data_IF_138712056009
#
_entry.id   IF_138712056009
#
_cell.length_a   1.000
_cell.length_b   1.000
_cell.length_c   1.000
_cell.angle_alpha   90.00
_cell.angle_beta   90.00
_cell.angle_gamma   90.00
#
_symmetry.space_group_name_H-M   'P 1'
#
loop_
_entity.id
_entity.type
_entity.pdbx_description
1 polymer ?
#
# COMPACT_ATOMS: atom_id res chain seq x y z
N UNK A 1 -3.62 14.78 -7.19
CA UNK A 1 -3.71 13.67 -6.84
C UNK A 1 -2.48 12.87 -7.42
N UNK A 2 -1.79 12.00 -7.15
CA UNK A 2 -0.08 11.26 -7.43
C UNK A 2 -0.65 10.04 -8.52
N UNK A 3 -0.36 9.60 -9.07
CA UNK A 3 -0.05 8.08 -9.53
C UNK A 3 1.53 7.54 -9.08
N UNK A 4 0.87 6.01 -8.98
CA UNK A 4 2.00 5.70 -8.45
C UNK A 4 1.78 4.11 -9.88
N UNK A 5 3.47 4.05 -9.96
CA UNK A 5 3.53 2.75 -11.03
C UNK A 5 4.09 1.35 -10.12
N UNK A 6 3.19 0.28 -10.11
CA UNK A 6 3.23 -0.65 -8.92
C UNK A 6 4.12 -1.96 -9.76
N UNK A 7 5.01 -2.51 -8.93
CA UNK A 7 6.13 -3.58 -9.02
C UNK A 7 5.80 -4.85 -8.13
N UNK A 8 5.69 -6.17 -8.61
CA UNK A 8 5.75 -6.84 -8.36
C UNK A 8 6.82 -7.98 -8.37
N UNK A 9 7.90 -7.26 -7.71
CA UNK A 9 8.80 -8.46 -7.82
C UNK A 9 9.26 -9.89 -7.21
N UNK A 10 9.64 -10.91 -8.02
CA UNK A 10 9.58 -12.63 -7.51
C UNK A 10 10.99 -12.62 -6.67
N UNK A 11 10.68 -12.66 -5.61
CA UNK A 11 11.49 -13.25 -4.95
C UNK A 11 12.32 -14.91 -5.05
N UNK A 12 13.60 -14.81 -4.80
CA UNK A 12 14.52 -16.08 -4.72
C UNK A 12 13.98 -16.62 -3.14
N UNK A 13 14.38 -17.54 -2.49
CA UNK A 13 14.21 -18.20 -1.07
C UNK A 13 15.17 -17.41 -0.58
N UNK A 14 16.28 -16.65 -0.88
CA UNK A 14 17.27 -15.86 -0.12
C UNK A 14 16.46 -14.56 0.46
N UNK A 15 15.69 -14.40 -1.06
CA UNK A 15 14.90 -13.02 -0.32
C UNK A 15 15.76 -11.86 -1.64
N UNK A 16 16.69 -12.20 -2.58
CA UNK A 16 16.89 -11.97 -3.38
C UNK A 16 15.84 -11.67 -4.78
N UNK A 17 16.05 -10.44 -5.35
CA UNK A 17 15.04 -10.00 -6.83
C UNK A 17 15.92 -10.93 -7.99
N UNK A 18 15.01 -10.99 -9.06
CA UNK A 18 15.84 -11.96 -9.98
C UNK A 18 15.17 -11.01 -11.15
N UNK A 19 16.03 -10.50 -11.81
CA UNK A 19 15.78 -9.64 -12.80
C UNK A 19 16.24 -8.00 -12.32
N UNK A 20 15.45 -7.19 -13.69
CA UNK A 20 15.66 -5.52 -13.18
C UNK A 20 13.58 -5.19 -12.96
N UNK A 21 13.45 -4.40 -12.01
CA UNK A 21 12.94 -4.05 -11.72
C UNK A 21 11.49 -3.62 -12.41
N UNK A 22 11.68 -2.71 -13.90
CA UNK A 22 10.59 -2.73 -14.93
C UNK A 22 10.42 -4.06 -15.32
N UNK A 23 10.76 -5.41 -15.14
CA UNK A 23 10.28 -6.70 -15.62
C UNK A 23 9.15 -6.79 -15.06
N UNK A 24 8.75 -6.10 -13.68
CA UNK A 24 7.85 -6.70 -12.34
C UNK A 24 6.64 -5.53 -12.84
N UNK A 25 6.58 -4.83 -13.72
CA UNK A 25 5.77 -3.68 -13.69
C UNK A 25 4.33 -4.08 -14.17
N UNK A 26 3.08 -4.14 -13.01
CA UNK A 26 2.08 -4.65 -13.36
C UNK A 26 0.85 -3.62 -13.16
N UNK A 27 0.96 -2.48 -13.86
CA UNK A 27 0.23 -1.29 -14.00
C UNK A 27 0.62 0.16 -13.07
N UNK A 28 0.28 1.22 -13.39
CA UNK A 28 -0.09 2.25 -13.50
C UNK A 28 -1.46 2.33 -12.06
N UNK A 29 -1.96 2.63 -10.94
CA UNK A 29 -2.29 3.29 -9.81
C UNK A 29 -2.35 4.33 -9.87
N UNK A 30 -3.94 5.25 -9.97
CA UNK A 30 -4.11 6.54 -9.32
C UNK A 30 -5.15 7.30 -8.65
N UNK A 31 -4.43 8.73 -8.20
CA UNK A 31 -5.49 9.03 -6.92
C UNK A 31 -4.59 8.90 -5.86
N UNK A 32 -3.02 8.59 -5.42
CA UNK A 32 -2.45 7.82 -4.68
C UNK A 32 -2.60 9.39 -3.23
N UNK A 33 -2.43 8.87 -2.47
CA UNK A 33 -2.58 10.02 -0.90
C UNK A 33 -1.37 9.91 -0.84
N UNK A 34 -0.55 10.71 0.17
CA UNK A 34 0.75 10.26 0.59
C UNK A 34 0.47 10.69 2.12
N UNK A 35 0.99 10.16 3.20
CA UNK A 35 0.97 11.45 4.50
C UNK A 35 -0.28 11.73 5.04
N UNK A 36 -1.45 10.35 4.82
CA UNK A 36 -2.87 10.35 5.54
C UNK A 36 -2.60 9.61 6.93
N UNK A 37 -3.46 10.33 7.76
CA UNK A 37 -3.57 9.80 9.46
C UNK A 37 -4.07 7.95 8.82
N UNK A 38 -2.98 6.87 9.90
CA UNK A 38 -3.53 5.56 9.70
C UNK A 38 -4.94 5.83 10.15
N UNK A 39 -5.87 4.67 9.59
CA UNK A 39 -7.16 4.03 9.80
C UNK A 39 -7.18 3.02 11.25
N UNK A 40 -5.99 2.26 11.29
CA UNK A 40 -6.16 1.91 12.66
C UNK A 40 -5.09 2.40 13.39
N UNK A 41 -5.41 2.77 15.05
CA UNK A 41 -4.69 3.13 16.27
C UNK A 41 -3.46 2.52 16.52
N UNK A 42 -2.49 2.82 17.11
CA UNK A 42 -1.14 2.59 17.47
C UNK A 42 -1.76 1.37 18.26
N UNK A 43 -0.82 -0.13 18.19
CA UNK A 43 -1.31 -1.45 18.57
C UNK A 43 -0.85 -1.29 20.01
N UNK A 44 -0.41 0.18 20.49
CA UNK A 44 0.36 -0.13 22.16
C UNK A 44 -0.39 1.39 22.57
N UNK A 45 -1.34 2.40 21.86
CA UNK A 45 -1.59 3.89 22.03
C UNK A 45 -2.90 3.80 21.22
N UNK A 46 -4.62 3.25 21.94
CA UNK A 46 -5.81 3.62 21.74
C UNK A 46 -5.61 4.87 21.73
N UNK A 47 -6.43 5.67 20.43
CA UNK A 47 -6.83 6.94 20.51
C UNK A 47 -5.46 7.50 19.76
N UNK A 48 -4.46 7.24 19.52
CA UNK A 48 -3.15 7.75 18.76
C UNK A 48 -3.79 7.09 17.29
N UNK A 49 -3.57 7.85 16.12
CA UNK A 49 -2.90 7.33 14.75
C UNK A 49 -1.38 8.06 14.49
N UNK A 50 -0.59 6.76 13.81
CA UNK A 50 0.37 7.25 12.90
C UNK A 50 -0.45 7.93 11.43
N UNK A 51 0.76 9.18 11.31
CA UNK A 51 0.38 9.89 9.85
C UNK A 51 1.62 9.30 9.10
N UNK A 52 2.55 8.70 9.80
CA UNK A 52 3.93 7.99 9.02
C UNK A 52 3.93 6.98 8.03
N UNK A 53 4.54 7.05 6.97
CA UNK A 53 3.87 5.87 5.73
C UNK A 53 3.58 5.59 5.37
N UNK A 54 1.74 6.25 5.99
CA UNK A 54 0.73 6.05 4.49
C UNK A 54 0.73 6.18 3.52
N UNK A 55 0.11 5.11 2.95
CA UNK A 55 0.02 5.35 1.47
C UNK A 55 -1.26 4.74 1.24
N UNK A 56 -2.47 6.08 0.74
CA UNK A 56 -4.08 5.98 0.55
C UNK A 56 -4.05 5.32 -0.73
N UNK A 57 -4.42 4.34 -1.27
CA UNK A 57 -4.85 4.24 -2.67
C UNK A 57 -6.10 3.57 -2.33
N UNK A 58 -6.75 4.38 -3.76
CA UNK A 58 -8.40 3.96 -3.87
C UNK A 58 -8.09 2.51 -4.18
N UNK A 59 -9.50 2.29 -3.75
CA UNK A 59 -10.44 0.84 -4.25
C UNK A 59 -10.56 0.62 -5.45
N UNK A 60 -11.12 1.27 -6.05
CA UNK A 60 -11.93 1.39 -7.39
C UNK A 60 -10.42 1.47 -8.50
N UNK A 61 -10.01 1.43 -9.46
CA UNK A 61 -8.92 1.58 -10.25
C UNK A 61 -8.96 1.09 -11.91
N UNK A 62 -9.11 2.03 -12.52
CA UNK A 62 -9.44 1.61 -14.02
C UNK A 62 -8.61 0.84 -14.53
N UNK A 63 -7.44 0.80 -13.81
CA UNK A 63 -5.76 -0.67 -14.22
C UNK A 63 -6.54 -1.88 -13.69
N UNK A 64 -7.47 -1.61 -12.81
CA UNK A 64 -8.05 -3.02 -11.99
C UNK A 64 -6.57 -3.87 -11.17
N UNK A 65 -5.61 -2.98 -10.71
CA UNK A 65 -4.32 -3.29 -9.59
C UNK A 65 -4.53 -3.05 -8.32
N UNK A 66 -4.92 -4.49 -8.38
CA UNK A 66 -4.61 -4.32 -6.34
C UNK A 66 -3.54 -4.43 -6.07
N UNK A 67 -3.05 -3.65 -4.99
CA UNK A 67 -1.94 -3.65 -4.30
C UNK A 67 -1.57 -4.48 -3.17
N UNK A 68 -0.71 -5.14 -2.96
CA UNK A 68 -0.25 -5.82 -2.20
C UNK A 68 0.75 -5.79 -1.06
N UNK A 69 1.02 -6.45 -0.05
CA UNK A 69 1.91 -6.52 0.73
C UNK A 69 3.07 -6.97 -0.22
N UNK A 70 4.37 -6.49 -0.23
CA UNK A 70 5.40 -6.70 -0.79
C UNK A 70 5.75 -6.22 -2.16
N UNK A 71 4.76 -5.77 -2.59
CA UNK A 71 4.67 -4.39 -3.75
C UNK A 71 5.72 -3.30 -3.86
N UNK A 72 6.11 -2.63 -4.52
CA UNK A 72 6.50 -1.92 -4.70
C UNK A 72 6.37 -0.47 -5.37
N UNK A 73 5.89 0.80 -5.01
CA UNK A 73 5.35 1.66 -5.37
C UNK A 73 6.41 2.91 -6.09
N UNK A 74 6.80 3.31 -7.11
CA UNK A 74 7.12 4.10 -7.36
C UNK A 74 6.37 5.58 -7.67
N UNK A 75 6.35 6.24 -6.87
CA UNK A 75 5.78 8.00 -6.80
C UNK A 75 6.90 8.93 -6.90
N UNK A 76 6.34 10.14 -7.59
CA UNK A 76 7.29 10.82 -7.65
C UNK A 76 9.01 10.56 -7.83
N UNK A 77 9.59 9.95 -8.61
CA UNK A 77 10.74 9.56 -8.47
C UNK A 77 11.63 8.24 -7.31
N UNK A 78 9.95 8.36 -6.76
CA UNK A 78 10.58 7.78 -4.89
C UNK A 78 10.42 6.24 -5.08
N UNK A 79 10.70 5.49 -5.04
CA UNK A 79 10.72 4.24 -4.27
C UNK A 79 9.88 3.61 -3.17
N UNK A 80 8.92 3.24 -2.86
CA UNK A 80 8.30 3.02 -1.39
C UNK A 80 8.19 1.49 -1.54
N UNK A 81 7.92 0.82 -0.44
CA UNK A 81 7.92 -0.76 0.42
C UNK A 81 6.18 -0.93 0.52
N UNK A 82 5.66 -1.80 0.02
CA UNK A 82 4.40 -1.96 0.50
C UNK A 82 5.04 -2.76 2.07
N UNK A 83 4.17 -2.59 2.97
CA UNK A 83 5.38 -3.66 4.28
C UNK A 83 3.85 -3.94 4.97
N UNK A 84 2.58 -3.36 4.47
CA UNK A 84 1.58 -3.95 5.55
C UNK A 84 0.72 -4.41 4.37
N UNK A 85 -0.41 -5.80 4.62
CA UNK A 85 -1.52 -5.65 4.02
C UNK A 85 -2.14 -4.29 3.97
N UNK A 86 -3.34 -4.37 3.40
CA UNK A 86 -4.48 -3.06 3.17
C UNK A 86 -5.49 -2.97 4.15
N UNK A 87 -5.32 -2.32 5.15
CA UNK A 87 -5.82 -1.70 6.47
C UNK A 87 -7.51 -1.22 6.15
N UNK A 88 -7.80 -0.67 5.30
CA UNK A 88 -9.48 -0.62 5.12
C UNK A 88 -10.17 -1.83 4.79
N UNK A 89 -9.75 -2.93 5.15
CA UNK A 89 -10.74 -4.01 4.82
C UNK A 89 -10.81 -4.56 6.13
N UNK A 90 -9.55 -3.97 7.17
CA UNK A 90 -9.86 -4.92 8.37
C UNK A 90 -10.86 -3.88 9.37
N UNK A 91 -11.17 -4.99 10.31
CA UNK A 91 -11.91 -4.95 11.38
C UNK A 91 -11.27 -3.50 11.81
N UNK A 92 -12.19 -2.55 12.25
CA UNK A 92 -11.79 -1.26 13.42
C UNK A 92 -11.74 -2.05 14.81
N UNK A 93 -10.79 -1.81 15.56
CA UNK A 93 -10.59 -2.14 16.86
C UNK A 93 -11.20 -1.42 17.71
N UNK A 94 -11.65 -0.14 17.30
CA UNK A 94 -12.07 1.03 18.14
C UNK A 94 -14.03 0.65 17.79
N UNK A 95 -14.22 0.19 16.93
CA UNK A 95 -15.71 0.44 16.43
C UNK A 95 -16.36 -1.53 16.43
N UNK A 96 -15.17 -1.76 15.90
CA UNK A 96 -15.81 -3.37 15.59
C UNK A 96 -16.47 -3.47 14.27
N UNK A 97 -16.15 -2.58 13.63
CA UNK A 97 -16.76 -2.54 12.13
C UNK A 97 -15.68 -2.65 11.29
N UNK A 98 -16.12 -3.48 9.90
CA UNK A 98 -15.58 -3.94 9.13
C UNK A 98 -16.03 -2.82 7.78
N UNK A 99 -15.33 -2.06 7.49
CA UNK A 99 -15.52 -0.92 6.11
C UNK A 99 -16.23 -1.56 4.82
N UNK A 100 -16.89 -1.62 4.39
CA UNK A 100 -17.16 -1.92 3.37
C UNK A 100 -17.41 -0.78 2.24
N UNK A 101 -16.65 -1.03 1.22
CA UNK A 101 -16.41 -0.40 -0.14
C UNK A 101 -17.85 -0.51 -1.24
#
# INVERSE_FOLDING_TARGET
MATAQVYRPVRTWKGDIQGELDDYLIGTVSGVVMGGPSVAPLARFPGTVSTEGQIGIPWSQDSGVVVQQHDRLLIDSTLYAVVSDRLWTHESVLTGTVPSY
#
